data_IF_498221615519
#
_entry.id   IF_498221615519
#
_cell.length_a   1.000
_cell.length_b   1.000
_cell.length_c   1.000
_cell.angle_alpha   90.00
_cell.angle_beta   90.00
_cell.angle_gamma   90.00
#
_symmetry.space_group_name_H-M   'P 1'
#
loop_
_entity.id
_entity.type
_entity.pdbx_description
1 polymer ?
#
# COMPACT_ATOMS: atom_id res chain seq x y z
N UNK A 1 20.26 1.46 12.04
CA UNK A 1 20.06 3.36 12.42
C UNK A 1 19.32 3.52 11.79
N UNK A 2 17.99 4.27 11.96
CA UNK A 2 16.88 4.76 11.23
C UNK A 2 17.29 5.80 10.01
N UNK A 3 17.24 5.76 9.15
CA UNK A 3 17.92 7.24 8.46
C UNK A 3 16.63 7.81 8.11
N UNK A 4 16.86 9.01 8.66
CA UNK A 4 15.85 10.55 8.83
C UNK A 4 15.81 10.63 6.98
N UNK A 5 14.73 10.98 6.78
CA UNK A 5 14.21 11.75 5.50
C UNK A 5 14.05 13.32 6.15
N UNK A 6 15.27 14.19 5.94
CA UNK A 6 14.99 15.35 6.10
C UNK A 6 14.73 16.49 5.54
N UNK A 7 14.03 15.99 4.19
CA UNK A 7 13.34 17.36 3.74
C UNK A 7 11.76 16.80 4.34
N UNK A 8 11.39 15.15 3.73
CA UNK A 8 10.03 15.26 4.34
C UNK A 8 9.42 15.77 6.03
N UNK A 9 11.01 15.35 6.98
CA UNK A 9 10.71 15.73 8.40
C UNK A 9 10.62 16.88 8.48
N UNK A 10 11.11 17.95 8.22
CA UNK A 10 10.49 19.36 8.23
C UNK A 10 9.89 19.87 7.32
N UNK A 11 9.24 19.21 6.07
CA UNK A 11 7.89 19.52 5.75
C UNK A 11 6.93 19.36 6.22
N UNK A 12 6.49 17.89 7.00
CA UNK A 12 5.87 17.29 8.11
C UNK A 12 5.82 18.37 9.11
N UNK A 13 7.09 18.30 10.02
CA UNK A 13 6.92 19.27 10.98
C UNK A 13 5.92 20.62 10.68
N UNK A 14 6.66 20.91 10.03
CA UNK A 14 5.71 22.77 9.22
C UNK A 14 4.68 22.49 9.33
N UNK A 15 4.28 22.03 8.37
CA UNK A 15 2.82 21.42 8.12
C UNK A 15 2.05 21.22 9.31
N UNK A 16 2.49 20.05 9.74
CA UNK A 16 2.09 19.75 11.19
C UNK A 16 1.64 21.39 12.56
N UNK A 17 2.49 22.06 12.61
CA UNK A 17 2.50 23.20 13.48
C UNK A 17 1.72 24.51 13.13
N UNK A 18 1.56 24.19 11.76
CA UNK A 18 0.78 25.64 11.10
C UNK A 18 -0.58 25.19 11.58
N UNK A 19 -0.88 23.75 11.08
CA UNK A 19 -2.39 23.41 11.28
C UNK A 19 -2.74 23.33 13.08
N UNK A 20 -1.87 22.60 13.81
CA UNK A 20 -2.42 22.66 15.39
C UNK A 20 -0.86 22.61 16.04
N UNK A 21 -0.61 24.43 16.38
CA UNK A 21 0.69 24.75 16.48
C UNK A 21 0.96 23.87 18.33
N UNK A 22 -0.52 23.67 18.65
CA UNK A 22 -0.75 23.47 20.47
C UNK A 22 -0.20 22.14 20.47
N UNK A 23 -0.03 21.47 19.74
CA UNK A 23 0.07 19.86 19.04
C UNK A 23 1.39 19.70 20.32
N UNK A 24 2.55 20.58 20.28
CA UNK A 24 3.88 20.17 20.77
C UNK A 24 3.65 20.72 22.17
N UNK A 25 2.54 21.16 22.66
CA UNK A 25 2.88 21.19 24.22
C UNK A 25 1.66 20.50 24.50
N UNK A 26 1.26 19.22 24.02
CA UNK A 26 0.29 18.22 24.47
C UNK A 26 1.01 17.30 25.01
N UNK A 27 0.74 16.53 26.24
CA UNK A 27 1.22 15.28 26.28
C UNK A 27 1.29 14.44 25.10
N UNK A 28 2.06 14.07 24.37
CA UNK A 28 2.19 13.14 23.73
C UNK A 28 2.82 11.66 24.24
N UNK A 29 2.77 10.84 23.22
CA UNK A 29 3.70 9.58 23.46
C UNK A 29 4.70 9.05 22.26
N UNK A 30 5.88 8.84 22.51
CA UNK A 30 6.47 7.48 21.59
C UNK A 30 6.09 6.98 20.26
N UNK A 31 5.92 6.77 19.74
CA UNK A 31 6.00 5.80 18.45
C UNK A 31 6.93 5.40 17.27
N UNK A 32 6.39 3.88 17.29
CA UNK A 32 7.36 3.50 16.54
C UNK A 32 6.20 3.30 14.95
N UNK A 33 7.20 3.44 14.11
CA UNK A 33 6.47 3.59 12.35
C UNK A 33 6.99 2.45 12.26
N UNK A 34 6.32 1.37 11.58
CA UNK A 34 6.79 0.29 10.88
C UNK A 34 7.03 0.07 9.20
N UNK A 35 6.65 1.46 8.96
CA UNK A 35 6.89 1.37 7.68
C UNK A 35 8.88 2.55 7.35
N UNK A 36 8.78 3.18 8.12
CA UNK A 36 10.09 3.39 8.00
C UNK A 36 11.39 3.31 9.10
N UNK A 37 10.69 3.11 10.34
CA UNK A 37 11.48 2.67 11.37
C UNK A 37 11.67 3.67 12.47
N UNK A 38 10.91 4.75 11.95
CA UNK A 38 11.28 6.18 13.02
C UNK A 38 10.67 6.03 13.93
N UNK A 39 11.45 6.41 15.39
CA UNK A 39 10.75 6.39 16.40
C UNK A 39 10.89 7.53 16.94
N UNK A 40 9.84 7.98 17.42
CA UNK A 40 9.70 9.41 18.19
C UNK A 40 8.19 9.66 18.54
N UNK A 41 7.83 11.65 18.27
CA UNK A 41 6.76 12.02 18.75
C UNK A 41 5.97 12.08 16.82
N UNK A 42 4.54 11.62 16.87
CA UNK A 42 3.91 11.45 15.82
C UNK A 42 3.11 12.96 15.63
N UNK A 43 2.74 13.41 14.33
CA UNK A 43 1.93 14.65 14.39
C UNK A 43 0.60 14.85 14.00
N UNK A 44 -0.45 15.25 14.89
CA UNK A 44 -1.55 15.23 14.37
C UNK A 44 -1.96 16.21 12.97
N UNK A 45 -3.00 15.04 12.36
CA UNK A 45 -3.47 14.92 10.59
C UNK A 45 -4.94 15.34 11.28
N UNK A 46 -5.76 16.82 11.32
CA UNK A 46 -7.09 17.15 11.47
C UNK A 46 -7.12 16.90 12.94
N UNK A 47 -8.63 16.36 13.32
CA UNK A 47 -8.69 15.77 14.44
C UNK A 47 -8.23 14.96 15.22
N UNK A 48 -7.56 13.99 14.34
CA UNK A 48 -6.78 12.96 14.63
C UNK A 48 -5.79 13.14 15.07
N UNK A 49 -5.36 12.91 16.43
CA UNK A 49 -3.80 12.67 17.34
C UNK A 49 -2.88 12.05 16.53
N UNK A 50 -1.60 12.86 16.81
CA UNK A 50 -0.34 11.60 16.40
C UNK A 50 -0.46 10.75 15.32
N UNK A 51 -1.72 11.23 14.38
CA UNK A 51 -2.02 10.35 13.14
C UNK A 51 -0.85 10.18 12.23
N UNK A 52 0.13 11.09 12.05
CA UNK A 52 1.49 10.79 10.94
C UNK A 52 2.60 11.07 11.39
N UNK A 53 3.23 10.32 10.72
CA UNK A 53 4.62 10.39 11.09
C UNK A 53 5.70 10.92 10.25
N UNK A 54 5.97 11.82 11.10
CA UNK A 54 6.71 12.90 10.58
C UNK A 54 7.92 12.54 9.28
N UNK A 55 8.44 11.50 9.59
CA UNK A 55 10.06 11.09 8.83
C UNK A 55 9.61 10.76 7.45
N UNK A 56 7.97 9.55 7.18
CA UNK A 56 7.93 9.16 5.92
C UNK A 56 6.42 9.78 5.50
N UNK A 57 6.27 10.71 6.23
CA UNK A 57 4.33 11.17 6.15
C UNK A 57 3.24 10.16 6.23
N UNK A 58 3.25 8.76 6.42
CA UNK A 58 2.70 7.73 6.55
C UNK A 58 1.19 8.03 7.51
N UNK A 59 0.34 7.82 7.64
CA UNK A 59 -0.86 7.61 8.52
C UNK A 59 -1.47 6.39 8.85
N UNK A 60 -2.51 6.18 9.70
CA UNK A 60 -2.66 4.73 10.34
C UNK A 60 -2.87 3.88 9.59
N UNK A 61 -3.78 4.00 8.03
CA UNK A 61 -3.83 3.06 7.02
C UNK A 61 -2.93 2.74 6.54
N UNK A 62 -1.72 3.50 6.14
CA UNK A 62 -0.54 2.90 5.82
C UNK A 62 0.71 2.15 6.26
N UNK A 63 0.38 2.56 7.55
CA UNK A 63 0.84 1.51 8.26
C UNK A 63 0.00 0.09 8.99
N UNK A 64 -0.98 -0.30 8.97
CA UNK A 64 -1.74 -1.37 8.57
C UNK A 64 -1.15 -2.43 7.53
N UNK A 65 -0.83 -1.54 6.23
CA UNK A 65 -0.10 -2.38 5.39
C UNK A 65 1.30 -2.79 5.66
N UNK A 66 2.17 -1.41 6.11
CA UNK A 66 3.37 -1.61 6.46
C UNK A 66 3.42 -3.51 7.49
N UNK A 67 2.32 -3.11 8.45
CA UNK A 67 2.38 -4.34 9.34
C UNK A 67 2.05 -6.01 8.85
N UNK A 68 1.41 -5.80 7.84
CA UNK A 68 0.67 -6.70 7.01
C UNK A 68 1.69 -7.56 6.44
N UNK A 69 2.28 -6.34 5.71
CA UNK A 69 3.75 -6.67 4.93
C UNK A 69 4.80 -7.36 5.29
N UNK A 70 5.12 -7.33 7.10
CA UNK A 70 5.73 -7.70 7.84
C UNK A 70 5.57 -8.99 8.38
N UNK A 71 4.06 -9.27 8.81
CA UNK A 71 3.43 -10.43 9.27
C UNK A 71 3.67 -11.23 8.35
N UNK A 72 3.33 -10.90 7.12
CA UNK A 72 3.63 -11.69 5.71
C UNK A 72 4.67 -12.35 5.78
N UNK A 73 6.16 -11.59 5.79
CA UNK A 73 7.15 -12.09 5.48
C UNK A 73 7.66 -11.36 4.00
N UNK A 74 6.48 -10.74 3.66
CA UNK A 74 7.05 -10.34 2.55
C UNK A 74 7.87 -8.46 2.48
N UNK A 75 9.09 -8.82 1.68
CA UNK A 75 9.74 -7.40 1.29
C UNK A 75 9.36 -7.18 -0.10
N UNK A 76 8.68 -5.76 -0.47
CA UNK A 76 8.28 -5.20 -1.62
C UNK A 76 9.64 -5.10 -2.62
N UNK A 77 10.85 -5.01 -1.62
CA UNK A 77 12.31 -4.34 -2.27
C UNK A 77 12.55 -5.24 -3.54
N UNK A 78 12.12 -6.81 -3.08
CA UNK A 78 13.12 -7.71 -4.02
C UNK A 78 11.70 -8.34 -4.98
N UNK A 79 10.37 -7.86 -4.96
CA UNK A 79 9.26 -8.57 -5.78
C UNK A 79 9.55 -7.30 -6.86
N UNK A 80 8.66 -7.78 -7.73
CA UNK A 80 7.74 -6.85 -8.78
C UNK A 80 6.87 -6.83 -8.46
N UNK A 81 6.22 -5.37 -8.13
CA UNK A 81 5.06 -4.85 -7.24
C UNK A 81 4.36 -3.52 -7.83
N UNK A 82 3.18 -4.26 -8.22
CA UNK A 82 2.43 -3.17 -8.42
C UNK A 82 2.10 -2.77 -7.32
N UNK A 83 1.20 -1.45 -7.91
CA UNK A 83 0.54 -0.30 -6.83
C UNK A 83 -0.11 0.64 -7.35
N UNK A 84 -1.51 0.17 -7.03
CA UNK A 84 -2.16 1.34 -7.45
C UNK A 84 -2.79 2.29 -6.49
N UNK A 85 -2.86 3.68 -6.79
CA UNK A 85 -3.27 4.89 -6.34
C UNK A 85 -1.88 5.18 -5.39
N UNK A 86 -0.94 4.94 -5.55
CA UNK A 86 0.23 5.10 -4.71
C UNK A 86 0.70 5.62 -3.79
N UNK A 87 0.37 5.64 -2.46
CA UNK A 87 0.47 6.74 -1.50
C UNK A 87 2.32 6.95 -1.57
N UNK A 88 2.25 8.47 -1.38
CA UNK A 88 3.62 8.94 -0.96
C UNK A 88 4.42 8.31 -0.15
N UNK A 89 4.39 7.97 1.11
CA UNK A 89 5.14 6.96 2.26
C UNK A 89 5.40 5.99 1.41
N UNK A 90 4.94 5.12 0.25
CA UNK A 90 5.06 3.81 0.08
C UNK A 90 6.31 3.78 -1.29
N UNK A 91 5.40 4.74 -1.98
CA UNK A 91 6.57 5.15 -2.93
C UNK A 91 8.09 5.68 -2.37
N UNK A 92 8.23 6.54 -1.53
CA UNK A 92 9.33 7.03 -1.28
C UNK A 92 10.41 5.61 -0.58
N UNK A 93 9.25 4.63 -0.34
CA UNK A 93 9.92 3.82 0.58
C UNK A 93 10.14 2.49 -0.76
N UNK A 94 9.78 2.47 -1.36
CA UNK A 94 10.00 1.35 -2.83
C UNK A 94 10.15 2.06 -3.93
N UNK A 95 10.73 3.48 -4.41
CA UNK A 95 11.38 4.33 -5.81
C UNK A 95 12.44 3.58 -6.18
N UNK A 96 13.43 2.49 -5.40
CA UNK A 96 14.59 2.06 -5.63
C UNK A 96 14.43 0.78 -5.65
N UNK A 97 13.15 0.03 -5.60
CA UNK A 97 13.33 -1.27 -6.29
C UNK A 97 12.85 -0.93 -7.75
N UNK A 98 13.50 -1.55 -8.67
CA UNK A 98 13.39 -1.02 -10.44
C UNK A 98 11.78 -1.82 -10.92
N UNK A 99 11.67 -2.97 -10.41
CA UNK A 99 10.57 -3.38 -10.73
C UNK A 99 9.29 -3.31 -9.50
N UNK A 100 9.57 -2.19 -9.22
CA UNK A 100 7.78 -1.34 -8.53
C UNK A 100 7.20 -0.33 -9.81
N UNK A 101 6.15 -0.65 -9.84
CA UNK A 101 5.35 -0.21 -10.88
C UNK A 101 4.35 0.49 -9.59
N UNK A 102 4.60 2.19 -9.52
CA UNK A 102 3.04 2.88 -8.66
C UNK A 102 2.05 3.77 -10.08
N UNK A 103 1.40 2.97 -10.37
CA UNK A 103 0.00 2.66 -10.59
C UNK A 103 -1.01 3.70 -10.29
N UNK A 104 -1.10 5.06 -11.48
CA UNK A 104 -2.86 5.71 -11.45
C UNK A 104 -3.20 5.87 -12.72
N UNK A 105 -4.40 6.74 -12.36
CA UNK A 105 -5.45 6.53 -13.57
C UNK A 105 -4.73 7.60 -14.21
N UNK A 106 -4.42 8.69 -12.83
CA UNK A 106 -3.78 9.93 -13.80
C UNK A 106 -2.21 10.20 -13.25
N UNK A 107 -1.67 10.70 -14.27
CA UNK A 107 -0.11 11.05 -13.93
C UNK A 107 -0.36 11.66 -12.69
N UNK A 108 0.60 11.91 -11.56
CA UNK A 108 0.65 12.00 -10.34
C UNK A 108 2.06 12.32 -9.62
N UNK A 109 2.48 12.91 -9.31
CA UNK A 109 3.74 13.19 -8.43
C UNK A 109 4.60 11.79 -7.75
N UNK A 110 3.57 11.24 -7.59
CA UNK A 110 3.83 9.66 -6.49
C UNK A 110 3.48 8.52 -7.54
N UNK A 111 3.16 8.23 -8.93
CA UNK A 111 2.97 7.72 -9.77
C UNK A 111 4.06 7.53 -10.92
N UNK A 112 4.60 6.39 -11.06
CA UNK A 112 5.97 6.04 -12.03
C UNK A 112 4.98 5.42 -13.60
N UNK A 113 3.57 5.29 -13.78
CA UNK A 113 2.80 4.67 -14.53
C UNK A 113 1.51 5.10 -15.11
N UNK A 114 0.72 5.02 -15.53
CA UNK A 114 -0.62 5.72 -15.80
C UNK A 114 -1.12 4.11 -16.09
N UNK A 115 -1.80 3.74 -15.07
CA UNK A 115 -2.43 2.33 -14.90
C UNK A 115 -4.04 2.20 -14.59
N UNK A 116 -4.75 2.03 -15.70
CA UNK A 116 -6.12 1.79 -14.96
C UNK A 116 -6.65 -0.22 -14.57
N UNK A 117 -6.73 -0.50 -13.64
CA UNK A 117 -7.59 -1.25 -13.01
C UNK A 117 -8.08 -1.98 -13.55
N UNK A 118 -8.87 -1.17 -14.85
CA UNK A 118 -10.54 -2.43 -15.59
C UNK A 118 -9.92 -2.65 -17.04
N UNK A 119 -8.84 -1.90 -17.51
CA UNK A 119 -7.81 -2.47 -18.63
C UNK A 119 -5.92 -2.41 -18.44
N UNK A 120 -6.37 -3.17 -17.81
CA UNK A 120 -4.48 -3.96 -17.28
C UNK A 120 -4.10 -4.97 -18.50
N UNK A 121 -3.25 -3.78 -19.37
CA UNK A 121 -2.34 -4.58 -20.21
C UNK A 121 -0.56 -5.69 -20.17
N UNK A 122 -0.85 -5.40 -18.55
CA UNK A 122 0.43 -6.14 -17.88
C UNK A 122 -0.04 -7.97 -18.34
N UNK A 123 1.24 -8.65 -18.79
CA UNK A 123 1.09 -10.29 -18.75
C UNK A 123 0.96 -10.79 -17.59
N UNK A 124 0.07 -11.51 -17.55
CA UNK A 124 -0.41 -12.66 -16.39
C UNK A 124 0.69 -13.23 -15.43
N UNK A 125 0.78 -13.12 -14.25
CA UNK A 125 2.14 -13.29 -13.16
C UNK A 125 3.23 -12.19 -13.08
N UNK A 126 2.77 -11.19 -13.70
CA UNK A 126 4.02 -10.26 -14.22
C UNK A 126 4.64 -9.43 -12.85
N UNK A 127 3.12 -9.64 -11.85
CA UNK A 127 3.56 -8.97 -10.09
C UNK A 127 3.92 -10.11 -9.14
N UNK A 128 4.29 -9.97 -7.99
CA UNK A 128 4.42 -10.84 -7.09
C UNK A 128 3.90 -10.46 -6.00
N UNK A 129 3.70 -8.94 -6.18
CA UNK A 129 2.30 -8.64 -4.66
C UNK A 129 2.05 -7.29 -5.32
N UNK A 130 1.08 -7.32 -5.38
CA UNK A 130 -0.15 -5.90 -5.95
C UNK A 130 -0.60 -5.59 -4.20
N UNK A 131 -0.69 -4.32 -4.86
CA UNK A 131 -0.92 -3.17 -3.45
C UNK A 131 -2.14 -2.52 -3.89
N UNK A 132 -3.31 -2.72 -3.93
CA UNK A 132 -4.78 -1.71 -3.78
C UNK A 132 -5.33 -1.24 -2.80
N UNK A 133 -4.90 -0.14 -2.34
CA UNK A 133 -5.58 0.65 -1.34
C UNK A 133 -6.75 2.11 -1.99
N UNK A 134 -7.58 2.02 -1.36
CA UNK A 134 -9.18 2.69 -2.15
C UNK A 134 -9.59 2.48 -3.51
N UNK A 135 -9.14 2.10 -3.90
CA UNK A 135 -9.35 1.62 -5.62
C UNK A 135 -10.76 0.72 -5.77
N UNK A 136 -10.65 -0.76 -5.04
CA UNK A 136 -11.44 -1.30 -4.64
C UNK A 136 -13.36 -1.36 -4.70
N UNK A 137 -12.45 0.15 -4.07
CA UNK A 137 -14.58 0.73 -3.35
C UNK A 137 -14.99 1.82 -4.42
N UNK A 138 -14.26 2.41 -5.65
CA UNK A 138 -14.18 3.04 -6.89
C UNK A 138 -15.33 2.11 -8.00
N UNK A 139 -14.15 0.57 -8.03
CA UNK A 139 -14.64 -0.22 -9.22
C UNK A 139 -16.61 -0.44 -8.43
N UNK A 140 -17.30 0.01 -9.69
CA UNK A 140 -18.63 -0.53 -9.64
C UNK A 140 -18.80 -2.04 -10.29
N UNK A 141 -19.22 -2.74 -9.69
CA UNK A 141 -19.20 -4.05 -9.75
C UNK A 141 -18.33 -4.39 -11.07
N UNK A 142 -17.13 -5.17 -11.25
CA UNK A 142 -16.42 -5.43 -12.55
C UNK A 142 -16.18 -6.89 -12.16
N UNK A 143 -16.62 -7.84 -12.68
CA UNK A 143 -16.09 -9.39 -12.18
C UNK A 143 -14.95 -9.37 -13.43
N UNK A 144 -14.90 -8.94 -14.24
CA UNK A 144 -14.10 -8.83 -15.34
C UNK A 144 -11.91 -8.17 -14.57
N UNK A 145 -12.26 -7.62 -13.41
CA UNK A 145 -11.19 -6.75 -12.94
C UNK A 145 -10.30 -7.79 -12.11
N UNK A 146 -11.50 -8.95 -11.02
CA UNK A 146 -10.90 -9.73 -10.21
C UNK A 146 -10.80 -10.71 -11.40
N UNK A 147 -11.13 -11.47 -12.13
CA UNK A 147 -10.77 -12.32 -12.55
C UNK A 147 -9.62 -12.56 -13.54
N UNK A 148 -8.86 -11.21 -13.93
CA UNK A 148 -7.71 -10.89 -15.00
C UNK A 148 -6.30 -11.12 -13.69
N UNK A 149 -6.51 -10.46 -12.39
CA UNK A 149 -5.54 -10.24 -11.76
C UNK A 149 -5.69 -11.44 -10.77
N UNK A 150 -6.36 -12.67 -11.02
CA UNK A 150 -6.21 -13.84 -9.97
C UNK A 150 -6.53 -15.24 -10.83
N UNK A 151 -5.17 -15.78 -11.47
CA UNK A 151 -5.24 -16.67 -12.17
C UNK A 151 -5.21 -18.09 -11.17
N UNK A 152 -6.00 -19.48 -11.63
CA UNK A 152 -6.01 -20.89 -11.05
C UNK A 152 -4.61 -21.19 -10.41
N UNK A 153 -5.17 -21.91 -9.26
CA UNK A 153 -3.87 -22.82 -8.41
C UNK A 153 -2.77 -23.29 -9.29
N UNK A 154 -2.23 -23.08 -10.48
CA UNK A 154 -0.69 -23.69 -11.15
C UNK A 154 0.69 -23.36 -10.18
N UNK A 155 1.30 -24.34 -9.17
CA UNK A 155 2.56 -24.21 -9.26
C UNK A 155 2.98 -23.03 -8.37
N UNK A 156 2.91 -22.97 -6.69
CA UNK A 156 3.25 -22.74 -5.92
C UNK A 156 3.57 -21.38 -5.73
N UNK A 157 3.60 -20.59 -6.20
CA UNK A 157 3.48 -18.80 -6.56
C UNK A 157 2.43 -18.27 -5.81
N UNK A 158 2.75 -18.05 -4.11
CA UNK A 158 1.82 -17.28 -3.72
C UNK A 158 1.93 -15.79 -4.20
N UNK A 159 0.74 -15.04 -4.19
CA UNK A 159 0.69 -13.78 -4.58
C UNK A 159 -0.09 -12.93 -3.71
N UNK A 160 0.59 -12.11 -3.28
CA UNK A 160 -1.02 -11.33 -1.91
C UNK A 160 -1.46 -9.78 -2.62
N UNK A 161 -2.54 -9.98 -2.33
CA UNK A 161 -3.55 -8.70 -2.71
C UNK A 161 -3.55 -8.01 -1.28
N UNK A 162 -3.02 -7.17 -1.47
CA UNK A 162 -3.58 -6.14 0.41
C UNK A 162 -4.37 -5.19 -0.48
N UNK A 163 -5.16 -5.46 0.49
CA UNK A 163 -6.75 -3.92 0.48
C UNK A 163 -6.78 -3.71 1.61
N UNK A 164 -6.71 -2.71 2.73
CA UNK A 164 -7.23 -2.10 4.22
C UNK A 164 -8.06 -2.34 3.95
N UNK A 165 -9.45 -2.26 3.21
CA UNK A 165 -10.61 -2.65 3.68
C UNK A 165 -11.56 -4.33 3.76
N UNK A 166 -10.36 -5.37 3.61
CA UNK A 166 -10.50 -6.58 3.85
C UNK A 166 -11.05 -7.23 2.73
N UNK A 167 -10.32 -8.01 2.39
CA UNK A 167 -10.37 -9.00 1.16
C UNK A 167 -9.29 -10.05 1.48
N UNK A 168 -9.01 -10.63 2.17
CA UNK A 168 -8.44 -11.78 2.03
C UNK A 168 -9.27 -12.82 1.45
N UNK A 169 -9.85 -12.80 0.34
CA UNK A 169 -10.78 -14.12 -0.01
C UNK A 169 -9.61 -14.99 -0.59
N UNK A 170 -9.14 -16.05 1.05
CA UNK A 170 -9.21 -17.37 0.30
C UNK A 170 -10.25 -18.23 -0.45
N UNK A 171 -10.32 -18.66 -1.24
CA UNK A 171 -11.37 -19.78 -1.28
C UNK A 171 -10.58 -20.98 -1.76
N UNK A 172 -10.72 -22.15 -0.92
CA UNK A 172 -10.96 -23.19 -0.91
C UNK A 172 -11.22 -23.45 -1.59
N UNK A 173 -10.80 -23.92 -3.30
CA UNK A 173 -11.94 -24.88 -4.10
C UNK A 173 -12.29 -25.71 -4.06
N UNK A 174 -13.61 -25.81 -3.94
CA UNK A 174 -13.93 -28.05 -3.52
C UNK A 174 -13.85 -27.80 -4.79
N UNK A 175 -13.36 -29.32 -5.36
CA UNK A 175 -13.43 -29.76 -6.66
C UNK A 175 -14.71 -29.91 -7.50
N UNK A 176 -15.03 -28.90 -8.64
CA UNK A 176 -15.99 -29.24 -9.10
C UNK A 176 -16.73 -30.60 -10.09
N UNK A 177 -18.10 -31.14 -9.19
CA UNK A 177 -18.33 -32.32 -10.31
C UNK A 177 -18.82 -32.02 -11.88
N UNK A 178 -17.82 -33.14 -11.96
CA UNK A 178 -17.65 -33.29 -13.62
C UNK A 178 -18.97 -33.14 -14.51
N UNK A 179 -19.55 -32.67 -15.32
CA UNK A 179 -20.50 -32.61 -16.28
C UNK A 179 -19.63 -33.51 -17.03
N UNK A 180 -20.12 -34.86 -17.60
CA UNK A 180 -19.37 -35.45 -18.67
C UNK A 180 -20.89 -35.30 -19.69
N UNK A 181 -19.70 -35.19 -20.57
CA UNK A 181 -20.43 -34.45 -22.12
C UNK A 181 -21.01 -36.21 -22.28
N UNK A 182 -22.04 -35.83 -23.22
CA UNK A 182 -22.79 -37.23 -23.93
C UNK A 182 -24.18 -36.46 -24.79
#
# INVERSE_FOLDING_TARGET
MTQLNWPTLAEEISRGTVRDPLQHFRTRQKRDCPLCGFTGYFLSAGPRQEARCPNCASKERDRIIALYLKRANLDPNDKRVLHFSAERPFFHQWKRNPKYVAGDIKPSAVANAVVDITALTYPDNEFDVIVCNHVLEHVQEDAKGHGRMLPGDEAGRRRHFLSADGCERRRDVEPAAGHAAS
#
